data_IF_364740406155
#
_entry.id   IF_364740406155
#
_cell.length_a   1.000
_cell.length_b   1.000
_cell.length_c   1.000
_cell.angle_alpha   90.00
_cell.angle_beta   90.00
_cell.angle_gamma   90.00
#
_symmetry.space_group_name_H-M   'P 1'
#
loop_
_entity.id
_entity.type
_entity.pdbx_description
1 polymer ?
#
# COMPACT_ATOMS: atom_id res chain seq x y z
N UNK A 1 6.35 19.63 -4.77
CA UNK A 1 5.41 19.00 -5.66
C UNK A 1 4.54 18.03 -5.07
N UNK A 2 3.30 18.42 -4.36
CA UNK A 2 2.33 17.49 -4.03
C UNK A 2 1.63 16.63 -4.49
N UNK A 3 1.02 16.14 -3.86
CA UNK A 3 0.10 14.30 -4.66
C UNK A 3 -0.59 14.59 -6.07
N UNK A 4 -0.83 15.90 -5.80
CA UNK A 4 -1.45 15.94 -7.75
C UNK A 4 -0.56 16.11 -8.63
N UNK A 5 0.87 16.44 -8.26
CA UNK A 5 1.90 16.30 -9.74
C UNK A 5 2.40 14.76 -9.66
N UNK A 6 2.47 14.33 -8.67
CA UNK A 6 3.08 12.93 -8.79
C UNK A 6 2.02 11.96 -9.45
N UNK A 7 0.58 12.23 -8.72
CA UNK A 7 -0.56 11.23 -9.32
C UNK A 7 -0.73 11.31 -10.90
N UNK A 8 -0.56 12.79 -11.42
CA UNK A 8 -0.42 13.29 -13.07
C UNK A 8 0.81 12.68 -13.58
N UNK A 9 1.94 12.56 -13.27
CA UNK A 9 2.90 11.44 -13.67
C UNK A 9 2.51 10.30 -13.54
N UNK A 10 2.03 9.79 -12.82
CA UNK A 10 1.86 8.62 -12.91
C UNK A 10 1.01 7.77 -13.39
N UNK A 11 -0.24 8.83 -13.65
CA UNK A 11 -1.24 8.70 -14.91
C UNK A 11 -0.55 8.37 -16.00
N UNK A 12 0.52 9.47 -16.21
CA UNK A 12 1.04 9.34 -17.77
C UNK A 12 1.63 8.64 -18.25
N UNK A 13 2.35 7.82 -16.90
CA UNK A 13 3.35 6.07 -17.41
C UNK A 13 2.52 5.18 -17.05
N UNK A 14 1.22 5.23 -16.30
CA UNK A 14 0.41 3.78 -16.56
C UNK A 14 -0.22 4.28 -17.85
N UNK A 15 -0.60 5.32 -18.81
CA UNK A 15 -1.25 5.10 -19.57
C UNK A 15 -0.20 5.10 -20.96
N UNK A 16 0.90 4.91 -21.24
CA UNK A 16 2.12 4.30 -22.16
C UNK A 16 2.10 3.42 -22.28
N UNK A 17 1.82 2.01 -21.24
CA UNK A 17 1.15 0.91 -21.75
C UNK A 17 -0.14 0.24 -22.70
N UNK A 18 -0.11 -0.47 -23.14
CA UNK A 18 -0.88 -1.24 -24.00
C UNK A 18 -2.26 -1.83 -22.92
N UNK A 19 -0.95 -2.76 -22.10
CA UNK A 19 -2.21 -3.22 -20.49
C UNK A 19 -1.12 -2.72 -19.70
N UNK A 20 -2.15 -2.92 -18.40
CA UNK A 20 -2.11 -2.63 -17.04
C UNK A 20 -2.21 -4.52 -16.31
N UNK A 21 -1.66 -4.73 -15.34
CA UNK A 21 -1.81 -5.68 -13.97
C UNK A 21 -3.18 -5.36 -14.11
N UNK A 22 -3.51 -6.27 -13.23
CA UNK A 22 -5.22 -6.84 -12.80
C UNK A 22 -5.24 -6.29 -11.32
N UNK A 23 -3.57 -6.56 -10.73
CA UNK A 23 -3.67 -6.10 -9.15
C UNK A 23 -2.23 -5.65 -8.96
N UNK A 24 -2.05 -4.80 -8.23
CA UNK A 24 -0.47 -4.73 -7.47
C UNK A 24 -0.63 -4.88 -6.16
N UNK A 25 0.42 -5.01 -5.62
CA UNK A 25 0.67 -5.79 -4.13
C UNK A 25 1.59 -4.78 -3.61
N UNK A 26 1.43 -3.82 -2.30
CA UNK A 26 2.86 -3.55 -1.59
C UNK A 26 2.93 -4.45 -0.87
N UNK A 27 4.22 -4.15 0.01
CA UNK A 27 4.74 -4.30 1.18
C UNK A 27 4.26 -2.71 1.93
N UNK A 28 4.21 -3.17 3.39
CA UNK A 28 4.42 -1.46 4.01
C UNK A 28 5.62 -1.16 4.39
N UNK A 29 6.17 -1.55 5.48
CA UNK A 29 7.23 -1.29 6.39
C UNK A 29 8.31 -1.04 5.30
N UNK A 30 8.91 0.47 4.76
CA UNK A 30 10.02 0.79 4.04
C UNK A 30 9.39 0.84 2.86
N UNK A 31 8.09 0.20 2.27
CA UNK A 31 7.10 0.78 1.00
C UNK A 31 6.70 1.88 0.96
N UNK A 32 5.21 2.07 1.76
CA UNK A 32 4.13 2.89 1.92
C UNK A 32 5.12 3.92 2.94
N UNK A 33 5.70 3.66 4.04
CA UNK A 33 6.34 4.61 5.24
C UNK A 33 7.77 4.33 5.24
N UNK A 34 8.44 5.15 5.81
CA UNK A 34 9.77 5.50 6.16
C UNK A 34 10.18 4.72 7.36
N UNK A 35 9.48 3.75 8.12
CA UNK A 35 9.83 3.11 9.43
C UNK A 35 9.32 1.48 9.28
N UNK A 36 9.86 0.75 10.35
CA UNK A 36 9.23 -0.51 10.67
C UNK A 36 8.05 0.17 11.81
N UNK A 37 6.63 -0.85 11.38
CA UNK A 37 5.47 -0.25 11.84
C UNK A 37 5.67 -0.35 13.68
N UNK A 38 6.53 -0.75 14.11
CA UNK A 38 6.53 -0.97 15.22
C UNK A 38 7.41 -0.33 16.26
N UNK A 39 8.65 0.37 15.47
CA UNK A 39 9.31 1.23 15.71
C UNK A 39 8.59 3.08 15.79
N UNK A 40 7.92 3.05 14.20
CA UNK A 40 6.91 4.16 14.03
C UNK A 40 5.73 4.90 14.80
N UNK A 41 5.22 3.29 15.79
CA UNK A 41 3.99 4.10 16.61
C UNK A 41 4.80 4.58 17.89
N UNK A 42 6.44 4.01 18.43
CA UNK A 42 6.63 4.69 19.58
C UNK A 42 7.19 6.36 18.84
N UNK A 43 7.24 6.75 17.93
CA UNK A 43 7.73 7.91 17.39
C UNK A 43 6.44 8.90 16.93
N UNK A 44 5.19 8.11 17.13
CA UNK A 44 4.24 9.20 17.23
C UNK A 44 3.62 9.03 15.91
N UNK A 45 3.39 9.96 15.01
CA UNK A 45 2.02 9.81 13.76
C UNK A 45 2.70 9.06 12.85
N UNK A 46 2.07 8.48 11.93
CA UNK A 46 2.91 7.84 10.77
C UNK A 46 2.32 8.53 9.65
N UNK A 47 4.08 8.47 8.96
CA UNK A 47 3.93 9.56 7.06
C UNK A 47 4.07 8.89 6.54
N UNK A 48 3.35 8.92 5.49
CA UNK A 48 3.64 7.73 3.70
C UNK A 48 4.49 8.75 3.29
N UNK A 49 5.45 7.86 2.54
CA UNK A 49 6.06 8.62 1.49
C UNK A 49 5.51 9.61 0.44
N UNK A 50 6.14 11.04 0.50
CA UNK A 50 5.34 12.14 -0.01
C UNK A 50 4.85 11.40 -1.47
N UNK A 51 5.00 10.72 -2.48
CA UNK A 51 4.52 9.93 -3.62
C UNK A 51 3.70 9.08 -3.63
N UNK A 52 3.82 8.17 -2.24
CA UNK A 52 2.89 7.12 -2.77
C UNK A 52 1.32 7.29 -2.70
N UNK A 53 0.79 8.37 -1.57
CA UNK A 53 -0.74 8.72 -1.97
C UNK A 53 -1.02 8.99 -3.56
N UNK A 54 0.09 9.67 -4.27
CA UNK A 54 -0.24 9.73 -5.62
C UNK A 54 -0.34 8.79 -6.43
N UNK A 55 0.28 7.66 -6.18
CA UNK A 55 0.59 6.86 -6.89
C UNK A 55 -0.63 5.68 -6.74
N UNK A 56 -1.13 5.34 -5.12
CA UNK A 56 -2.07 4.84 -4.68
C UNK A 56 -3.53 5.05 -5.67
N UNK A 57 -3.37 6.39 -5.74
CA UNK A 57 -4.38 7.15 -6.06
C UNK A 57 -4.31 7.08 -8.02
N UNK A 58 -3.02 6.84 -8.18
CA UNK A 58 -3.12 6.63 -9.97
C UNK A 58 -3.52 5.50 -10.53
N UNK A 59 -3.30 4.12 -9.59
CA UNK A 59 -3.63 2.58 -9.57
C UNK A 59 -5.38 3.01 -9.66
N UNK A 60 -5.82 2.95 -8.56
CA UNK A 60 -7.22 3.19 -8.30
C UNK A 60 -8.07 3.53 -10.05
N UNK A 61 -7.89 4.75 -10.05
CA UNK A 61 -8.22 5.80 -11.25
C UNK A 61 -8.13 4.94 -12.31
N UNK A 62 -7.30 4.45 -12.37
CA UNK A 62 -7.12 3.56 -13.89
C UNK A 62 -7.23 1.78 -14.00
N UNK A 63 -8.33 1.91 -12.77
CA UNK A 63 -8.97 0.54 -12.35
C UNK A 63 -7.95 -0.64 -12.20
N UNK A 64 -6.77 -0.35 -11.69
CA UNK A 64 -5.83 -1.34 -10.96
C UNK A 64 -6.08 -1.46 -9.69
N UNK A 65 -6.45 -2.62 -9.24
CA UNK A 65 -7.14 -3.60 -7.82
C UNK A 65 -5.45 -2.92 -7.17
N UNK A 66 -5.82 -2.48 -5.87
CA UNK A 66 -4.30 -2.53 -5.32
C UNK A 66 -4.22 -3.45 -3.82
N UNK A 67 -3.41 -4.25 -3.42
CA UNK A 67 -3.45 -4.92 -2.12
C UNK A 67 -2.39 -4.53 -1.39
N UNK A 68 -2.18 -5.07 -0.02
CA UNK A 68 -1.19 -4.97 0.46
C UNK A 68 -0.55 -6.47 1.53
N UNK A 69 0.73 -6.36 1.14
CA UNK A 69 1.22 -7.77 2.09
C UNK A 69 2.14 -7.76 2.72
N UNK A 70 2.03 -7.68 4.50
CA UNK A 70 3.55 -7.16 5.18
C UNK A 70 3.19 -8.58 5.84
N UNK A 71 5.27 -8.89 6.49
CA UNK A 71 5.44 -9.49 7.33
C UNK A 71 5.19 -9.50 8.41
N UNK A 72 4.92 -7.98 9.15
CA UNK A 72 4.47 -7.50 10.42
C UNK A 72 4.53 -8.55 11.19
N UNK A 73 4.63 -8.60 12.66
CA UNK A 73 4.49 -9.40 13.73
C UNK A 73 3.08 -8.25 14.15
N UNK A 74 2.97 -6.93 14.19
CA UNK A 74 1.92 -6.33 14.86
C UNK A 74 0.84 -5.86 13.95
N UNK A 75 0.27 -6.56 13.53
CA UNK A 75 -0.75 -6.34 12.46
C UNK A 75 -1.97 -5.28 12.99
N UNK A 76 -2.65 -4.96 14.57
CA UNK A 76 -2.77 -3.88 15.10
C UNK A 76 -2.28 -2.88 14.51
N UNK A 77 -1.50 -2.56 14.65
CA UNK A 77 -0.05 -1.26 14.80
C UNK A 77 -0.34 -0.99 13.09
N UNK A 78 0.17 -1.92 12.62
CA UNK A 78 -0.15 -1.64 10.83
C UNK A 78 -1.33 -1.26 10.46
N UNK A 79 -2.90 -1.55 11.08
CA UNK A 79 -4.36 -1.43 10.60
C UNK A 79 -4.43 -0.02 11.17
N UNK A 80 -3.92 0.41 12.33
CA UNK A 80 -4.03 1.48 13.11
C UNK A 80 -3.28 2.98 12.14
N UNK A 81 -1.97 2.22 11.29
CA UNK A 81 -1.06 3.55 10.23
C UNK A 81 -2.35 3.42 9.42
N UNK A 82 -2.64 2.26 8.47
CA UNK A 82 -3.61 2.39 7.79
C UNK A 82 -4.86 3.22 7.67
N UNK A 83 -5.73 3.39 8.98
CA UNK A 83 -6.84 3.80 9.08
C UNK A 83 -6.03 5.48 9.48
N UNK A 84 -5.03 6.05 10.30
CA UNK A 84 -4.47 7.18 10.02
C UNK A 84 -4.53 7.55 9.06
N UNK A 85 -3.74 7.11 8.06
CA UNK A 85 -3.44 8.18 6.80
C UNK A 85 -4.41 7.75 5.96
N UNK A 86 -5.27 7.39 5.93
CA UNK A 86 -6.95 7.20 5.32
C UNK A 86 -6.90 6.25 4.02
N UNK A 87 -5.67 5.44 3.74
CA UNK A 87 -5.65 4.50 2.98
C UNK A 87 -6.00 3.43 2.82
N UNK A 88 -6.80 2.69 3.90
CA UNK A 88 -7.30 1.52 4.35
C UNK A 88 -8.22 1.32 3.16
N UNK A 89 -9.48 2.19 2.63
CA UNK A 89 -10.15 1.74 1.47
C UNK A 89 -9.52 2.23 0.38
N UNK A 90 -8.93 1.97 -0.03
CA UNK A 90 -7.81 1.84 -1.43
C UNK A 90 -7.60 0.59 -1.33
N UNK A 91 -7.24 -0.22 -0.16
CA UNK A 91 -7.01 -1.72 -1.02
C UNK A 91 -8.11 -3.13 -0.82
N UNK A 92 -7.83 -3.16 -1.80
CA UNK A 92 -9.15 -4.61 -2.26
C UNK A 92 -8.74 -6.15 -1.59
N UNK A 93 -7.54 -6.03 -0.75
CA UNK A 93 -7.08 -6.97 0.24
C UNK A 93 -6.04 -7.37 0.64
N UNK A 94 -5.87 -7.64 1.90
CA UNK A 94 -4.79 -7.73 2.88
C UNK A 94 -4.12 -9.18 3.56
N UNK A 95 -3.23 -8.94 2.76
CA UNK A 95 -2.47 -10.55 3.36
C UNK A 95 -1.37 -10.18 4.56
N UNK A 96 -1.65 -11.37 5.51
CA UNK A 96 -0.17 -11.37 6.69
C UNK A 96 0.72 -12.42 6.41
N UNK A 97 1.81 -12.18 5.79
CA UNK A 97 2.82 -13.13 6.08
C UNK A 97 3.17 -13.30 7.45
N UNK A 98 2.30 -14.19 8.38
CA UNK A 98 3.16 -14.49 9.11
C UNK A 98 3.20 -16.36 8.90
N UNK A 99 4.32 -16.85 9.59
CA UNK A 99 4.98 -18.24 8.97
C UNK A 99 3.54 -18.88 8.86
N UNK A 100 2.10 -18.88 9.70
CA UNK A 100 0.75 -19.50 9.99
C UNK A 100 0.23 -19.03 8.93
N UNK A 101 0.25 -18.36 7.84
CA UNK A 101 -0.83 -17.75 6.73
C UNK A 101 -0.41 -18.23 5.55
N UNK A 102 0.39 -18.88 5.01
CA UNK A 102 0.89 -19.53 4.05
C UNK A 102 0.04 -20.52 3.53
N UNK A 103 -0.36 -20.87 4.08
CA UNK A 103 -1.67 -21.77 3.78
C UNK A 103 -2.97 -21.40 3.19
N UNK A 104 -3.07 -20.03 4.06
CA UNK A 104 -4.07 -19.16 3.12
C UNK A 104 -4.18 -18.18 1.95
N UNK A 105 -3.32 -17.52 1.81
CA UNK A 105 -2.56 -17.17 1.01
C UNK A 105 -2.95 -17.91 -0.37
N UNK A 106 -2.86 -19.57 -0.57
CA UNK A 106 -2.47 -20.11 -1.66
C UNK A 106 -3.98 -20.36 -1.94
N UNK A 107 -4.66 -20.04 -1.74
CA UNK A 107 -6.89 -20.11 -2.26
C UNK A 107 -7.02 -18.83 -2.25
N UNK A 108 -6.47 -17.36 -2.55
CA UNK A 108 -7.03 -16.35 -2.94
C UNK A 108 -6.75 -15.89 -4.23
N UNK A 109 -6.10 -16.94 -5.37
CA UNK A 109 -5.71 -16.70 -6.88
C UNK A 109 -6.57 -17.76 -7.51
#
# INVERSE_FOLDING_TARGET
MGDKGVKKEALQILGSFDSLPRLVVFDLDYTLWPCYCECGFKRGMPKLYPEAKGILCALKEKGVNVAIASKSSTPKIANTFLEKLEINSMFVAQVRFCLICLVKAANLF
#
